data_IF_971646878572
#
_entry.id   IF_971646878572
#
_cell.length_a   1.000
_cell.length_b   1.000
_cell.length_c   1.000
_cell.angle_alpha   90.00
_cell.angle_beta   90.00
_cell.angle_gamma   90.00
#
_symmetry.space_group_name_H-M   'P 1'
#
loop_
_entity.id
_entity.type
_entity.pdbx_description
1 polymer ?
#
# COMPACT_ATOMS: atom_id res chain seq x y z
N UNK A 1 -12.77 6.79 5.78
CA UNK A 1 -10.97 6.05 5.53
C UNK A 1 -10.76 5.96 4.16
N UNK A 2 -9.62 6.17 3.95
CA UNK A 2 -8.78 5.56 2.63
C UNK A 2 -7.54 4.99 2.99
N UNK A 3 -7.32 3.32 2.44
CA UNK A 3 -6.34 2.99 3.08
C UNK A 3 -5.86 1.96 1.46
N UNK A 4 -4.64 2.04 1.43
CA UNK A 4 -4.54 1.02 0.20
C UNK A 4 -4.32 -0.31 0.36
N UNK A 5 -4.90 -1.24 -0.05
CA UNK A 5 -5.10 -3.16 -0.43
C UNK A 5 -3.44 -3.64 -0.49
N UNK A 6 -3.62 -4.23 0.70
CA UNK A 6 -2.29 -5.31 0.75
C UNK A 6 -2.34 -6.09 -0.58
N UNK A 7 -2.30 -5.58 -1.94
CA UNK A 7 -2.55 -6.35 -3.01
C UNK A 7 -1.28 -5.82 -4.06
N UNK A 8 -1.63 -6.96 -5.14
CA UNK A 8 -0.86 -6.13 -6.27
C UNK A 8 0.73 -6.06 -6.30
N UNK A 9 1.73 -6.08 -7.56
CA UNK A 9 3.21 -6.18 -7.66
C UNK A 9 3.71 -5.26 -6.79
N UNK A 10 3.18 -3.48 -6.74
CA UNK A 10 3.90 -2.93 -6.01
C UNK A 10 3.49 -3.36 -4.01
N UNK A 11 2.71 -3.69 -4.05
CA UNK A 11 2.84 -4.16 -2.49
C UNK A 11 3.72 -5.20 -2.38
N UNK A 12 3.78 -5.87 -3.06
CA UNK A 12 4.64 -7.49 -3.15
C UNK A 12 5.99 -7.16 -2.71
N UNK A 13 6.41 -6.09 -3.88
CA UNK A 13 7.81 -5.27 -3.47
C UNK A 13 8.19 -4.42 -1.98
N UNK A 14 7.01 -3.72 -1.96
CA UNK A 14 6.82 -3.17 -0.61
C UNK A 14 7.49 -4.02 0.51
N UNK A 15 6.23 -5.72 0.71
CA UNK A 15 6.47 -6.12 1.86
C UNK A 15 7.34 -7.20 1.97
N UNK A 16 8.54 -7.16 1.52
CA UNK A 16 10.13 -7.34 1.89
C UNK A 16 10.93 -7.10 2.26
N UNK A 17 10.49 -5.44 2.50
CA UNK A 17 11.01 -4.23 3.50
C UNK A 17 9.97 -4.03 4.66
N UNK A 18 9.00 -3.71 3.90
CA UNK A 18 7.86 -3.10 5.31
C UNK A 18 6.62 -3.94 4.97
N UNK A 19 6.51 -5.06 5.50
CA UNK A 19 4.99 -5.80 5.44
C UNK A 19 4.38 -5.30 6.57
N UNK A 20 3.10 -4.63 5.98
CA UNK A 20 2.25 -3.94 6.86
C UNK A 20 0.88 -4.79 6.71
N UNK A 21 1.11 -5.94 6.34
CA UNK A 21 -0.76 -6.72 6.31
C UNK A 21 -0.81 -7.02 7.71
N UNK A 22 -0.19 -7.36 8.61
CA UNK A 22 -0.81 -7.33 9.82
C UNK A 22 -1.42 -5.72 10.22
N UNK A 23 -1.11 -5.13 10.12
CA UNK A 23 -1.72 -3.65 10.33
C UNK A 23 -2.32 -3.48 9.49
N UNK A 24 -2.55 -3.57 8.52
CA UNK A 24 -3.73 -3.38 7.09
C UNK A 24 -5.18 -4.41 7.97
N UNK A 25 -5.03 -5.79 7.77
CA UNK A 25 -5.50 -6.19 8.81
C UNK A 25 -6.48 -6.02 10.22
N UNK A 26 -5.32 -5.73 10.77
CA UNK A 26 -5.88 -4.87 12.48
C UNK A 26 -6.59 -3.57 12.33
N UNK A 27 -6.40 -2.78 11.40
CA UNK A 27 -7.04 -1.79 10.71
C UNK A 27 -8.61 -2.39 10.02
N UNK A 28 -8.23 -2.84 9.24
CA UNK A 28 -9.63 -3.56 9.07
C UNK A 28 -10.95 -4.10 10.04
N UNK A 29 -10.05 -4.56 10.63
CA UNK A 29 -11.04 -5.68 11.77
C UNK A 29 -11.69 -4.80 12.83
N UNK A 30 -10.94 -3.08 13.16
CA UNK A 30 -11.41 -2.00 13.66
C UNK A 30 -12.59 -1.95 13.38
N UNK A 31 -12.42 -1.29 11.59
CA UNK A 31 -13.38 -0.71 10.86
C UNK A 31 -15.32 -1.57 10.74
N UNK A 32 -14.67 -3.03 10.90
CA UNK A 32 -15.82 -4.03 11.44
C UNK A 32 -16.33 -3.84 12.50
N UNK A 33 -15.40 -3.94 13.26
CA UNK A 33 -16.05 -3.80 14.60
C UNK A 33 -16.97 -2.54 15.16
N UNK A 34 -16.63 -1.50 14.78
CA UNK A 34 -17.07 -0.48 14.81
C UNK A 34 -18.70 -0.31 13.77
N UNK A 35 -18.46 -1.03 12.64
CA UNK A 35 -20.08 -1.16 11.98
C UNK A 35 -20.72 -2.13 12.82
N UNK A 36 -19.61 -3.44 13.38
CA UNK A 36 -20.88 -4.45 13.59
C UNK A 36 -21.38 -4.15 15.53
N UNK A 37 -20.97 -3.37 15.95
CA UNK A 37 -21.55 -2.48 17.03
C UNK A 37 -22.50 -1.69 17.49
N UNK A 38 -22.69 -1.35 16.04
CA UNK A 38 -23.50 -0.22 15.49
C UNK A 38 -22.46 1.35 16.18
N UNK A 39 -21.65 1.18 16.51
CA UNK A 39 -20.84 2.30 16.64
C UNK A 39 -20.64 3.44 15.11
N UNK A 40 -20.68 3.28 14.33
CA UNK A 40 -20.53 3.65 12.89
C UNK A 40 -21.45 2.70 12.17
N UNK A 41 -22.59 4.11 10.91
CA UNK A 41 -22.90 3.09 10.11
C UNK A 41 -22.18 2.63 8.89
N UNK A 42 -21.85 2.23 8.01
CA UNK A 42 -20.95 2.10 6.82
C UNK A 42 -22.12 2.15 5.66
N UNK A 43 -21.83 3.63 5.14
CA UNK A 43 -22.81 4.70 4.15
C UNK A 43 -22.58 3.61 3.03
N UNK A 44 -21.10 3.35 2.49
CA UNK A 44 -20.26 3.34 0.99
C UNK A 44 -19.10 2.76 1.01
N UNK A 45 -19.14 2.00 0.12
CA UNK A 45 -17.37 1.45 0.42
C UNK A 45 -16.87 1.19 -0.97
N UNK A 46 -16.26 1.91 -1.67
CA UNK A 46 -15.37 2.36 -2.60
C UNK A 46 -14.23 1.67 -3.22
N UNK A 47 -13.76 1.02 -4.68
CA UNK A 47 -12.34 0.65 -4.56
C UNK A 47 -11.92 1.29 -6.00
N UNK A 48 -10.95 2.09 -5.91
CA UNK A 48 -10.33 2.79 -7.18
C UNK A 48 -8.46 1.65 -7.18
N UNK A 49 -8.10 2.40 -8.29
CA UNK A 49 -6.87 2.16 -8.29
C UNK A 49 -6.11 3.66 -8.83
N UNK A 50 -5.40 3.57 -7.81
CA UNK A 50 -3.74 4.76 -8.73
C UNK A 50 -3.05 4.22 -9.32
N UNK A 51 -2.51 4.86 -10.55
CA UNK A 51 -1.43 4.51 -11.36
C UNK A 51 -0.19 5.24 -10.17
N UNK A 52 0.83 4.64 -10.57
CA UNK A 52 2.18 4.73 -9.97
C UNK A 52 3.40 4.70 -11.05
N UNK A 53 4.17 5.32 -11.76
CA UNK A 53 5.03 5.52 -12.64
C UNK A 53 5.86 5.64 -11.96
N UNK A 54 7.25 5.11 -12.35
CA UNK A 54 8.50 5.16 -12.39
C UNK A 54 9.18 4.95 -13.63
N UNK A 55 10.39 5.91 -13.77
CA UNK A 55 11.41 6.06 -14.72
C UNK A 55 12.34 4.77 -15.13
N UNK A 56 13.05 4.61 -13.72
CA UNK A 56 13.77 3.99 -12.81
C UNK A 56 14.05 3.15 -12.27
N UNK A 57 14.69 1.84 -11.90
CA UNK A 57 15.31 1.58 -10.34
C UNK A 57 15.69 3.21 -9.29
N UNK A 58 16.57 4.24 -9.95
CA UNK A 58 16.91 4.82 -8.73
C UNK A 58 16.00 6.00 -8.56
N UNK A 59 15.17 6.23 -9.73
CA UNK A 59 13.99 6.98 -9.10
C UNK A 59 12.97 6.26 -7.95
N UNK A 60 12.83 4.58 -8.05
CA UNK A 60 12.12 4.39 -7.59
C UNK A 60 12.58 4.18 -5.45
N UNK A 61 14.12 4.20 -5.75
CA UNK A 61 14.86 4.21 -4.69
C UNK A 61 14.89 5.57 -4.14
N UNK A 62 14.82 6.60 -4.61
CA UNK A 62 14.95 7.94 -4.05
C UNK A 62 13.34 7.83 -3.57
N UNK A 63 12.36 7.59 -4.11
CA UNK A 63 11.31 8.24 -3.45
C UNK A 63 10.29 7.03 -2.19
N UNK A 64 10.90 6.03 -2.55
CA UNK A 64 10.31 4.56 -1.63
C UNK A 64 11.50 4.37 -0.71
N UNK A 65 12.50 4.01 -1.00
CA UNK A 65 13.62 3.84 -0.13
C UNK A 65 14.43 4.78 0.80
N UNK A 66 14.63 5.28 0.46
CA UNK A 66 15.34 6.76 1.12
C UNK A 66 14.68 8.11 1.32
N UNK A 67 13.21 7.67 1.80
CA UNK A 67 12.02 8.49 2.37
C UNK A 67 12.52 9.29 4.14
N UNK A 68 12.13 10.39 3.82
CA UNK A 68 13.23 11.37 5.01
C UNK A 68 12.45 10.47 6.49
N UNK A 69 11.09 9.79 6.60
CA UNK A 69 10.42 9.86 7.34
C UNK A 69 9.92 8.26 7.65
N UNK A 70 11.03 7.67 6.76
CA UNK A 70 11.07 6.04 7.50
C UNK A 70 12.32 5.49 7.30
N UNK A 71 13.02 5.32 8.02
CA UNK A 71 14.53 4.61 8.37
C UNK A 71 14.62 3.04 7.50
N UNK A 72 14.13 3.16 6.16
CA UNK A 72 14.60 1.66 5.94
C UNK A 72 15.93 1.27 5.75
N UNK A 73 16.25 0.61 7.51
CA UNK A 73 17.86 -0.42 6.93
C UNK A 73 17.88 -1.75 5.87
N UNK A 74 17.77 -2.11 4.98
CA UNK A 74 17.99 -2.70 4.23
C UNK A 74 19.28 -3.45 3.98
N UNK A 75 19.13 -4.62 4.28
CA UNK A 75 20.73 -5.53 3.94
C UNK A 75 20.75 -5.39 2.62
N UNK A 76 22.12 -5.72 1.93
CA UNK A 76 22.56 -5.59 0.30
C UNK A 76 22.07 -6.90 -0.23
N UNK A 77 21.50 -7.34 0.72
CA UNK A 77 21.10 -8.78 -0.36
C UNK A 77 19.33 -8.34 -0.31
N UNK A 78 18.69 -7.40 0.37
CA UNK A 78 17.29 -7.59 0.73
C UNK A 78 16.73 -6.38 -0.67
N UNK A 79 18.10 -5.28 0.01
CA UNK A 79 18.14 -4.43 -1.49
C UNK A 79 18.54 -5.16 -2.80
N UNK A 80 19.10 -6.40 -3.44
CA UNK A 80 19.62 -6.84 -4.45
C UNK A 80 17.86 -7.21 -5.07
N UNK A 81 17.20 -8.12 -3.82
CA UNK A 81 16.03 -8.70 -4.00
C UNK A 81 15.34 -8.09 -4.37
N UNK A 82 14.89 -6.52 -3.84
CA UNK A 82 13.84 -5.39 -4.02
C UNK A 82 14.07 -4.82 -5.80
N UNK A 83 15.47 -5.22 -5.98
CA UNK A 83 15.63 -4.25 -7.51
C UNK A 83 15.48 -5.67 -8.20
N UNK A 84 15.72 -6.61 -7.88
CA UNK A 84 15.48 -7.86 -9.33
C UNK A 84 14.09 -7.80 -9.53
N UNK A 85 13.04 -7.63 -8.02
CA UNK A 85 11.37 -7.66 -8.17
C UNK A 85 11.60 -6.50 -9.14
N UNK A 86 11.67 -5.31 -8.78
CA UNK A 86 11.25 -4.06 -9.51
C UNK A 86 11.58 -4.47 -11.00
N UNK A 87 12.89 -4.40 -11.08
CA UNK A 87 13.14 -5.10 -12.74
C UNK A 87 12.39 -5.46 -13.95
N UNK A 88 11.35 -6.46 -12.94
CA UNK A 88 10.71 -7.79 -13.93
C UNK A 88 9.61 -6.90 -14.32
N UNK A 89 9.38 -5.63 -13.52
CA UNK A 89 7.81 -4.87 -14.14
C UNK A 89 8.46 -3.23 -14.80
N UNK A 90 10.15 -3.74 -15.33
CA UNK A 90 10.55 -2.29 -16.10
C UNK A 90 10.17 -3.10 -17.61
N UNK A 91 10.05 -1.59 -18.36
CA UNK A 91 9.48 -1.28 -19.82
C UNK A 91 10.17 -0.23 -19.87
N UNK A 92 10.48 -0.16 -21.56
CA UNK A 92 11.01 1.00 -22.28
C UNK A 92 10.33 2.37 -22.38
N UNK A 93 9.39 2.07 -21.34
CA UNK A 93 8.54 3.13 -20.80
C UNK A 93 8.77 3.29 -20.09
N UNK A 94 9.23 2.56 -18.73
CA UNK A 94 9.54 2.58 -17.06
C UNK A 94 8.93 1.77 -16.41
N UNK A 95 8.40 1.70 -15.26
CA UNK A 95 7.88 0.78 -14.87
C UNK A 95 6.66 1.44 -13.97
N UNK A 96 5.56 0.25 -14.39
CA UNK A 96 3.91 0.69 -13.92
C UNK A 96 3.25 -0.15 -13.16
N UNK A 97 2.64 0.71 -12.08
CA UNK A 97 1.99 -0.33 -11.26
C UNK A 97 0.55 0.45 -10.77
N UNK A 98 -0.26 -0.29 -10.59
CA UNK A 98 -1.68 0.03 -10.16
C UNK A 98 -1.73 0.08 -8.64
N UNK A 99 -2.36 1.02 -8.08
CA UNK A 99 -1.98 0.63 -6.11
C UNK A 99 -3.58 0.58 -5.91
N UNK A 100 -4.02 -0.42 -5.75
CA UNK A 100 -5.58 -0.68 -5.02
C UNK A 100 -6.12 -0.13 -4.12
N UNK A 101 -6.82 1.16 -4.11
CA UNK A 101 -7.09 1.84 -2.51
C UNK A 101 -8.83 1.03 -2.01
N UNK A 102 -8.63 1.14 -1.02
CA UNK A 102 -10.10 1.05 -0.69
C UNK A 102 -11.05 2.27 -0.11
N UNK A 103 -12.35 2.88 -0.27
CA UNK A 103 -12.51 3.83 1.05
C UNK A 103 -13.84 3.51 1.28
N UNK A 104 -13.62 3.57 2.86
CA UNK A 104 -14.89 3.60 3.47
C UNK A 104 -15.36 4.82 4.09
N UNK A 105 -16.87 5.21 3.26
CA UNK A 105 -17.91 6.20 4.37
C UNK A 105 -18.53 5.59 5.19
N UNK A 106 -17.74 6.11 6.14
CA UNK A 106 -18.72 5.75 7.28
C UNK A 106 -18.97 7.30 7.69
N UNK A 107 -20.47 6.77 8.86
CA UNK A 107 -21.49 7.96 9.37
C UNK A 107 -21.96 7.33 10.68
N UNK A 108 -21.27 7.87 12.02
CA UNK A 108 -21.90 8.11 13.20
C UNK A 108 -23.34 8.19 13.55
N UNK A 109 -23.92 7.23 14.07
CA UNK A 109 -25.59 7.22 14.24
C UNK A 109 -25.70 8.57 14.85
N UNK A 110 -26.98 9.22 14.28
CA UNK A 110 -27.80 10.22 15.20
C UNK A 110 -28.36 9.64 16.69
N UNK A 111 -28.19 10.27 17.73
CA UNK A 111 -28.86 9.90 19.00
C UNK A 111 -30.42 10.28 18.72
#
# INVERSE_FOLDING_TARGET
>A
ISEPVYAGAFNDILSLFNDERQVREAAFAAVQRAVSSGLMTLVRQEFFSTPASYESFDQFEERILRVTHTQHRLSPELYRQVKEKFMTHMTDGGAHFQLPIRVDLLRKPTA
#
